data_IF_902623479644
#
_entry.id   IF_902623479644
#
_cell.length_a   1.000
_cell.length_b   1.000
_cell.length_c   1.000
_cell.angle_alpha   90.00
_cell.angle_beta   90.00
_cell.angle_gamma   90.00
#
_symmetry.space_group_name_H-M   'P 1'
#
loop_
_entity.id
_entity.type
_entity.pdbx_description
1 polymer ?
#
# COMPACT_ATOMS: atom_id res chain seq x y z
N UNK A 1 42.92 -50.34 51.95
CA UNK A 1 43.81 -49.71 53.17
C UNK A 1 43.89 -48.81 52.61
N UNK A 2 43.03 -47.72 53.97
CA UNK A 2 43.30 -46.13 53.76
C UNK A 2 43.43 -45.42 51.79
N UNK A 3 42.86 -44.40 52.27
CA UNK A 3 42.28 -43.26 53.34
C UNK A 3 41.60 -42.14 52.21
N UNK A 4 40.59 -41.57 52.72
CA UNK A 4 40.47 -40.15 52.55
C UNK A 4 41.48 -39.66 53.26
N UNK A 5 41.44 -38.20 51.87
CA UNK A 5 42.30 -37.01 52.15
C UNK A 5 42.48 -36.38 51.22
N UNK A 6 42.54 -34.74 51.23
CA UNK A 6 42.00 -34.30 52.03
C UNK A 6 41.77 -32.59 51.06
N UNK A 7 40.82 -31.71 51.72
CA UNK A 7 40.32 -30.71 51.03
C UNK A 7 41.12 -29.60 51.14
N UNK A 8 41.77 -28.41 50.33
CA UNK A 8 41.79 -27.11 50.41
C UNK A 8 42.62 -26.29 49.42
N UNK A 9 42.81 -25.39 49.12
CA UNK A 9 41.56 -24.41 49.00
C UNK A 9 41.11 -23.29 47.39
N UNK A 10 40.40 -22.83 46.92
CA UNK A 10 40.46 -22.35 45.84
C UNK A 10 41.05 -21.02 45.46
N UNK A 11 41.20 -20.77 44.49
CA UNK A 11 41.03 -19.06 43.95
C UNK A 11 40.21 -18.91 42.46
N UNK A 12 39.95 -17.52 42.74
CA UNK A 12 38.64 -17.30 41.51
C UNK A 12 39.60 -16.70 40.53
N UNK A 13 39.00 -16.47 39.48
CA UNK A 13 39.95 -16.40 38.27
C UNK A 13 38.52 -16.29 36.89
N UNK A 14 37.99 -15.74 36.08
CA UNK A 14 37.02 -15.35 35.86
C UNK A 14 38.31 -15.11 34.49
N UNK A 15 38.06 -16.30 33.78
CA UNK A 15 38.16 -15.61 32.45
C UNK A 15 37.04 -16.70 31.31
N UNK A 16 36.50 -16.58 30.57
CA UNK A 16 35.93 -17.00 29.05
C UNK A 16 36.26 -18.23 28.53
N UNK A 17 34.71 -18.48 27.82
CA UNK A 17 34.64 -19.69 26.91
C UNK A 17 33.68 -20.80 28.00
N UNK A 18 33.09 -20.81 28.39
CA UNK A 18 31.51 -21.05 28.56
C UNK A 18 31.03 -21.28 27.21
N UNK A 19 31.33 -22.34 26.29
CA UNK A 19 30.69 -22.78 24.82
C UNK A 19 29.18 -23.37 25.85
N UNK A 20 28.48 -22.76 25.99
CA UNK A 20 27.20 -23.18 26.16
C UNK A 20 26.46 -23.77 25.10
N UNK A 21 26.45 -24.97 25.23
CA UNK A 21 25.87 -26.30 24.22
C UNK A 21 24.23 -25.49 24.13
N UNK A 22 23.72 -24.76 23.08
CA UNK A 22 22.00 -24.08 23.32
C UNK A 22 21.61 -25.73 22.86
N UNK A 23 20.40 -26.13 24.21
CA UNK A 23 19.93 -27.14 23.75
C UNK A 23 18.53 -26.71 22.22
N UNK A 24 18.66 -27.98 21.52
CA UNK A 24 18.08 -27.69 20.85
C UNK A 24 16.57 -27.68 20.92
N UNK A 25 15.71 -26.78 21.37
CA UNK A 25 14.37 -26.53 22.13
C UNK A 25 13.98 -25.57 22.16
N UNK A 26 13.28 -25.09 21.67
CA UNK A 26 12.12 -23.65 21.04
C UNK A 26 13.09 -22.63 20.65
N UNK A 27 13.06 -22.67 19.18
CA UNK A 27 13.22 -21.33 18.49
C UNK A 27 11.70 -22.35 17.83
N UNK A 28 10.86 -20.42 18.88
CA UNK A 28 9.80 -20.16 19.02
C UNK A 28 10.13 -19.40 17.41
N UNK A 29 8.94 -19.78 16.46
CA UNK A 29 8.84 -19.02 15.45
C UNK A 29 7.75 -18.07 15.59
N UNK A 30 8.69 -16.77 16.15
CA UNK A 30 8.00 -15.55 16.26
C UNK A 30 7.01 -15.52 15.05
N UNK A 31 5.88 -15.89 14.54
CA UNK A 31 5.17 -15.27 12.94
C UNK A 31 5.61 -13.17 13.54
N UNK A 32 5.91 -13.04 12.40
CA UNK A 32 6.12 -11.76 12.32
C UNK A 32 4.61 -11.46 11.76
N UNK A 33 3.59 -10.91 13.26
CA UNK A 33 2.54 -10.43 12.88
C UNK A 33 2.86 -9.25 12.01
N UNK A 34 2.04 -9.95 10.48
CA UNK A 34 2.10 -9.44 9.58
C UNK A 34 1.70 -7.83 9.83
N UNK A 35 2.62 -6.90 9.47
CA UNK A 35 2.32 -5.47 9.63
C UNK A 35 1.76 -4.65 8.57
N UNK A 36 0.92 -5.38 8.53
CA UNK A 36 -0.14 -5.36 7.31
C UNK A 36 -1.14 -4.69 7.49
N UNK A 37 -1.92 -3.68 8.19
CA UNK A 37 -3.04 -2.94 8.58
C UNK A 37 -4.33 -3.74 7.36
N UNK A 38 -5.19 -3.73 8.33
CA UNK A 38 -6.62 -4.56 7.94
C UNK A 38 -6.63 -3.62 6.65
N UNK A 39 -6.59 -2.78 6.52
CA UNK A 39 -7.02 -1.52 5.46
C UNK A 39 -7.60 -2.04 4.33
N UNK A 40 -8.68 -1.71 3.68
CA UNK A 40 -9.47 -2.03 2.95
C UNK A 40 -9.01 -1.62 1.65
N UNK A 41 -8.22 -2.16 0.77
CA UNK A 41 -7.48 -1.98 -0.24
C UNK A 41 -8.35 -2.26 -1.77
N UNK A 42 -9.81 -2.83 -1.48
CA UNK A 42 -9.97 -3.22 -2.51
C UNK A 42 -10.88 -2.28 -3.51
N UNK A 43 -10.93 -0.64 -2.95
CA UNK A 43 -11.11 0.45 -3.82
C UNK A 43 -10.01 0.82 -4.76
N UNK A 44 -8.54 0.76 -4.47
CA UNK A 44 -6.99 1.17 -4.90
C UNK A 44 -7.56 -0.01 -6.05
N UNK A 45 -7.69 -1.29 -5.23
CA UNK A 45 -7.60 -1.95 -6.49
C UNK A 45 -7.87 -2.18 -7.63
N UNK A 46 -9.37 -1.66 -7.63
CA UNK A 46 -10.35 -2.04 -8.45
C UNK A 46 -10.44 -0.83 -9.23
N UNK A 47 -9.78 0.01 -8.52
CA UNK A 47 -9.00 1.98 -9.74
C UNK A 47 -8.11 1.26 -10.03
N UNK A 48 -6.66 0.52 -9.92
CA UNK A 48 -6.09 0.20 -10.69
C UNK A 48 -6.05 -0.47 -11.55
N UNK A 49 -7.29 -1.40 -11.37
CA UNK A 49 -7.74 -2.41 -12.49
C UNK A 49 -8.18 -1.76 -14.00
N UNK A 50 -9.15 -1.01 -13.60
CA UNK A 50 -9.57 -0.02 -14.40
C UNK A 50 -8.51 0.54 -15.27
N UNK A 51 -7.26 1.51 -14.52
CA UNK A 51 -6.47 2.24 -14.89
C UNK A 51 -5.45 1.14 -16.34
N UNK A 52 -5.45 0.23 -15.90
CA UNK A 52 -4.17 -0.40 -16.94
C UNK A 52 -5.18 -1.20 -17.60
N UNK A 53 -6.58 -1.70 -17.58
CA UNK A 53 -7.72 -1.81 -19.07
C UNK A 53 -7.62 -0.83 -20.25
N UNK A 54 -7.26 0.49 -20.12
CA UNK A 54 -7.12 1.55 -20.50
C UNK A 54 -5.77 1.67 -21.05
N UNK A 55 -5.08 1.85 -19.69
CA UNK A 55 -3.53 1.71 -20.67
C UNK A 55 -3.23 1.10 -21.81
N UNK A 56 -3.63 -0.21 -21.67
CA UNK A 56 -3.04 -1.54 -22.65
C UNK A 56 -3.72 -1.36 -23.83
N UNK A 57 -4.73 -0.58 -24.04
CA UNK A 57 -5.41 -0.22 -25.29
C UNK A 57 -4.26 0.89 -25.98
N UNK A 58 -4.94 1.78 -24.84
CA UNK A 58 -3.66 3.46 -25.34
C UNK A 58 -1.99 3.07 -25.68
N UNK A 59 -1.66 1.99 -25.48
CA UNK A 59 -0.50 1.38 -25.61
C UNK A 59 0.14 2.02 -27.14
N UNK A 60 1.75 2.60 -26.79
CA UNK A 60 2.48 2.69 -27.91
C UNK A 60 2.05 4.99 -28.05
N UNK A 61 2.32 4.84 -27.12
CA UNK A 61 2.61 6.75 -26.80
C UNK A 61 4.12 6.74 -26.75
N UNK A 62 5.08 7.09 -28.10
CA UNK A 62 5.79 7.52 -28.18
C UNK A 62 6.70 8.53 -27.08
N UNK A 63 6.11 9.78 -27.13
CA UNK A 63 6.27 11.19 -26.57
C UNK A 63 6.00 10.87 -25.21
N UNK A 64 7.28 11.10 -24.23
CA UNK A 64 6.70 11.07 -22.31
C UNK A 64 5.47 12.16 -21.96
N UNK A 65 5.51 13.63 -22.64
CA UNK A 65 4.64 14.41 -22.43
C UNK A 65 3.19 14.13 -22.76
N UNK A 66 2.83 13.25 -23.98
CA UNK A 66 1.88 12.92 -24.62
C UNK A 66 1.54 12.22 -23.78
N UNK A 67 2.84 11.00 -23.11
CA UNK A 67 1.81 10.38 -21.94
C UNK A 67 1.28 10.80 -20.70
N UNK A 68 1.81 12.24 -20.20
CA UNK A 68 1.41 12.77 -18.78
C UNK A 68 0.43 13.53 -19.20
N UNK A 69 -0.19 13.78 -20.15
CA UNK A 69 -1.20 14.66 -20.92
C UNK A 69 -2.18 13.40 -20.94
N UNK A 70 -2.19 12.17 -20.93
CA UNK A 70 -2.89 11.04 -21.41
C UNK A 70 -3.47 10.82 -19.94
N UNK A 71 -2.71 10.90 -18.70
CA UNK A 71 -2.82 10.34 -17.06
C UNK A 71 -3.66 11.32 -16.66
N UNK A 72 -3.21 12.68 -17.05
CA UNK A 72 -3.82 14.23 -16.42
C UNK A 72 -5.42 14.05 -16.76
N UNK A 73 -5.55 13.57 -18.05
CA UNK A 73 -7.06 13.32 -18.80
C UNK A 73 -7.37 12.15 -18.33
N UNK A 74 -6.99 11.32 -18.12
CA UNK A 74 -7.85 10.08 -17.34
C UNK A 74 -8.32 10.44 -16.46
N UNK A 75 -7.28 10.83 -15.30
CA UNK A 75 -7.82 11.44 -13.75
C UNK A 75 -8.70 12.48 -13.83
N UNK A 76 -9.20 13.44 -14.93
CA UNK A 76 -10.37 14.07 -14.53
C UNK A 76 -11.60 13.81 -15.04
N UNK A 77 -11.00 12.91 -16.62
CA UNK A 77 -12.59 11.63 -16.64
C UNK A 77 -13.11 11.09 -15.42
N UNK A 78 -12.30 10.43 -15.06
CA UNK A 78 -12.61 9.42 -14.08
C UNK A 78 -13.28 10.17 -12.73
N UNK A 79 -12.58 11.54 -12.55
CA UNK A 79 -13.41 12.08 -11.14
C UNK A 79 -14.43 12.70 -11.29
N UNK A 80 -14.73 13.23 -12.63
CA UNK A 80 -15.79 14.64 -13.18
C UNK A 80 -16.83 13.69 -13.73
N UNK A 81 -16.48 12.65 -14.53
CA UNK A 81 -17.25 12.56 -15.71
C UNK A 81 -18.09 11.05 -16.11
N UNK A 82 -17.24 9.87 -15.35
CA UNK A 82 -17.71 8.76 -15.17
C UNK A 82 -17.90 8.15 -13.94
N UNK A 83 -19.45 8.01 -13.95
CA UNK A 83 -20.17 7.24 -12.81
C UNK A 83 -19.89 6.19 -12.30
N UNK A 84 -19.65 5.98 -10.86
CA UNK A 84 -19.49 4.64 -10.27
C UNK A 84 -20.85 4.36 -9.96
N UNK A 85 -21.07 2.87 -10.16
CA UNK A 85 -21.88 2.04 -9.22
C UNK A 85 -21.75 1.74 -8.11
N UNK A 86 -20.49 2.03 -7.51
CA UNK A 86 -20.20 1.77 -5.76
C UNK A 86 -20.08 3.49 -5.05
N UNK A 87 -20.83 4.56 -5.95
CA UNK A 87 -21.21 5.64 -5.52
C UNK A 87 -22.35 5.88 -5.53
N UNK A 88 -23.55 4.97 -6.18
CA UNK A 88 -24.40 5.32 -6.11
C UNK A 88 -24.84 6.19 -7.73
N UNK A 89 -24.01 5.33 -8.49
CA UNK A 89 -24.39 6.73 -9.89
C UNK A 89 -23.40 7.82 -9.66
N UNK A 90 -22.80 8.69 -8.59
CA UNK A 90 -22.65 9.37 -8.32
C UNK A 90 -20.70 9.65 -9.25
N UNK A 91 -20.14 10.48 -9.15
CA UNK A 91 -19.40 11.01 -9.63
C UNK A 91 -18.71 11.39 -7.98
N UNK A 92 -16.74 10.63 -8.30
CA UNK A 92 -15.86 10.81 -6.84
C UNK A 92 -15.96 12.74 -6.89
N UNK A 93 -16.04 13.88 -7.72
CA UNK A 93 -16.07 14.73 -7.58
C UNK A 93 -17.45 15.41 -6.50
N UNK A 94 -18.67 14.48 -7.40
CA UNK A 94 -20.11 14.73 -6.16
C UNK A 94 -20.14 14.15 -5.40
N UNK A 95 -19.87 13.44 -4.49
CA UNK A 95 -19.39 12.48 -3.78
C UNK A 95 -18.69 13.60 -2.37
N UNK A 96 -17.51 14.38 -2.95
CA UNK A 96 -16.76 15.15 -2.43
C UNK A 96 -17.29 16.36 -2.43
N UNK A 97 -18.79 16.63 -2.97
CA UNK A 97 -19.54 17.77 -2.68
C UNK A 97 -19.56 18.68 -3.73
N UNK A 98 -18.12 18.76 -4.57
CA UNK A 98 -18.09 19.62 -6.13
C UNK A 98 -19.49 19.11 -6.96
N UNK A 99 -20.44 20.08 -6.97
CA UNK A 99 -21.70 19.61 -7.41
C UNK A 99 -21.54 19.85 -8.86
N UNK A 100 -21.06 18.77 -10.13
CA UNK A 100 -20.61 19.02 -11.22
C UNK A 100 -21.78 18.10 -11.69
N UNK A 101 -22.54 18.76 -12.70
CA UNK A 101 -23.63 17.48 -13.40
C UNK A 101 -25.09 18.55 -13.23
N UNK A 102 -24.92 20.06 -13.36
CA UNK A 102 -26.56 20.91 -13.26
C UNK A 102 -26.81 20.69 -14.79
N UNK A 103 -25.97 20.02 -15.80
CA UNK A 103 -26.36 20.18 -17.15
C UNK A 103 -26.19 18.83 -17.87
N UNK A 104 -27.16 18.15 -18.71
CA UNK A 104 -27.15 17.08 -19.60
C UNK A 104 -25.97 17.10 -19.85
N UNK A 105 -25.15 17.71 -19.94
CA UNK A 105 -23.49 17.64 -20.94
C UNK A 105 -22.42 18.00 -19.76
N UNK A 106 -21.56 17.10 -18.96
CA UNK A 106 -20.49 17.07 -17.98
C UNK A 106 -19.65 17.56 -18.50
N UNK A 107 -19.21 17.59 -19.68
CA UNK A 107 -17.72 18.19 -20.58
C UNK A 107 -17.96 19.87 -20.26
N UNK A 108 -19.42 19.92 -20.61
CA UNK A 108 -19.93 21.34 -21.00
C UNK A 108 -20.27 21.82 -19.85
N UNK A 109 -20.68 21.59 -18.71
CA UNK A 109 -20.21 22.04 -17.07
C UNK A 109 -18.49 22.58 -16.55
N UNK A 110 -18.28 21.43 -17.20
CA UNK A 110 -16.77 21.09 -16.70
C UNK A 110 -16.30 22.23 -17.34
N UNK A 111 -16.19 22.87 -18.44
CA UNK A 111 -15.52 24.10 -19.48
C UNK A 111 -15.99 25.14 -19.04
N UNK A 112 -17.05 25.38 -18.76
CA UNK A 112 -18.02 26.62 -17.86
C UNK A 112 -17.25 26.74 -16.59
N UNK A 113 -17.36 26.03 -15.87
CA UNK A 113 -16.57 26.31 -14.43
C UNK A 113 -14.97 26.58 -14.41
N UNK A 114 -14.71 26.04 -15.66
CA UNK A 114 -13.22 26.77 -15.89
C UNK A 114 -12.80 27.55 -16.02
N UNK A 115 -13.73 28.61 -16.74
CA UNK A 115 -13.97 30.25 -17.56
C UNK A 115 -14.28 30.57 -16.13
N UNK A 116 -15.02 30.35 -15.14
CA UNK A 116 -15.21 30.84 -14.27
C UNK A 116 -15.00 31.46 -13.02
N UNK A 117 -13.84 30.76 -13.17
CA UNK A 117 -12.55 30.23 -11.97
C UNK A 117 -11.79 31.53 -12.65
#
# INVERSE_FOLDING_TARGET
>A
MWDCGSPVPGSKGNSSVAFLKIPARALRFFPYAGLTPKTNNNVIERYHGTYRERDKVMRAIDNTESGKQMMDYWRTYYNFVREHSALDGLTPANAAGILIGTSRNRWMDLIERSIKE
#
